data_IF_098514991144
#
_entry.id   IF_098514991144
#
_cell.length_a   1.000
_cell.length_b   1.000
_cell.length_c   1.000
_cell.angle_alpha   90.00
_cell.angle_beta   90.00
_cell.angle_gamma   90.00
#
_symmetry.space_group_name_H-M   'P 1'
#
loop_
_entity.id
_entity.type
_entity.pdbx_description
1 polymer ?
#
# COMPACT_ATOMS: atom_id res chain seq x y z
N UNK A 1 -34.03 -41.86 45.56
CA UNK A 1 -34.90 -42.07 44.69
C UNK A 1 -35.06 -40.26 44.02
N UNK A 2 -35.75 -40.70 42.62
CA UNK A 2 -35.31 -39.76 41.19
C UNK A 2 -36.57 -38.51 41.39
N UNK A 3 -36.46 -37.38 40.96
CA UNK A 3 -36.31 -36.97 39.42
C UNK A 3 -35.23 -35.83 39.75
N UNK A 4 -34.47 -35.28 38.77
CA UNK A 4 -34.75 -35.84 36.81
C UNK A 4 -35.26 -33.76 36.69
N UNK A 5 -34.70 -33.45 35.75
CA UNK A 5 -34.37 -32.22 35.01
C UNK A 5 -33.83 -30.74 35.20
N UNK A 6 -33.42 -29.91 34.15
CA UNK A 6 -33.62 -30.34 32.60
C UNK A 6 -32.07 -30.18 32.02
N UNK A 7 -31.75 -31.08 31.58
CA UNK A 7 -30.51 -30.05 29.90
C UNK A 7 -31.54 -28.96 29.56
N UNK A 8 -30.47 -28.00 29.55
CA UNK A 8 -30.83 -26.95 28.89
C UNK A 8 -29.49 -26.71 27.77
N UNK A 9 -30.75 -27.16 26.44
CA UNK A 9 -30.44 -26.69 25.17
C UNK A 9 -29.21 -25.64 24.49
N UNK A 10 -27.70 -26.16 24.72
CA UNK A 10 -26.86 -25.42 24.16
C UNK A 10 -26.89 -25.29 22.56
N UNK A 11 -28.02 -25.93 22.11
CA UNK A 11 -28.31 -26.05 20.87
C UNK A 11 -28.70 -24.30 19.90
N UNK A 12 -27.87 -23.20 20.55
CA UNK A 12 -28.27 -21.84 20.44
C UNK A 12 -27.02 -21.91 18.71
N UNK A 13 -27.49 -21.97 17.68
CA UNK A 13 -26.64 -21.40 16.65
C UNK A 13 -25.36 -21.50 15.72
N UNK A 14 -24.80 -22.64 15.65
CA UNK A 14 -23.50 -22.98 15.26
C UNK A 14 -23.66 -22.37 13.11
N UNK A 15 -24.76 -21.29 12.98
CA UNK A 15 -24.19 -20.19 11.72
C UNK A 15 -22.53 -19.70 11.48
N UNK A 16 -21.92 -20.14 10.73
CA UNK A 16 -20.61 -20.41 11.13
C UNK A 16 -19.67 -19.04 10.83
N UNK A 17 -18.82 -18.97 11.74
CA UNK A 17 -17.79 -17.68 11.32
C UNK A 17 -16.87 -17.83 10.43
N UNK A 18 -16.74 -19.38 9.87
CA UNK A 18 -16.38 -19.79 8.58
C UNK A 18 -17.03 -18.52 7.45
N UNK A 19 -18.43 -18.87 7.55
CA UNK A 19 -19.24 -18.11 6.20
C UNK A 19 -18.79 -16.88 6.18
N UNK A 20 -18.88 -15.75 7.24
CA UNK A 20 -18.29 -14.45 7.43
C UNK A 20 -17.01 -14.26 7.55
N UNK A 21 -16.08 -15.31 7.37
CA UNK A 21 -14.71 -15.02 7.21
C UNK A 21 -14.41 -15.17 5.70
N UNK A 22 -14.77 -15.98 4.86
CA UNK A 22 -14.63 -16.60 3.69
C UNK A 22 -15.39 -15.19 2.62
N UNK A 23 -16.80 -14.40 3.28
CA UNK A 23 -17.12 -13.17 2.76
C UNK A 23 -15.97 -12.11 2.53
N UNK A 24 -15.59 -11.94 3.76
CA UNK A 24 -14.83 -10.81 3.70
C UNK A 24 -13.16 -11.37 2.93
N UNK A 25 -13.16 -12.14 3.16
CA UNK A 25 -11.67 -12.91 2.77
C UNK A 25 -11.89 -12.32 0.86
N UNK A 26 -13.24 -13.02 0.18
CA UNK A 26 -13.51 -12.60 -1.15
C UNK A 26 -13.57 -11.33 -1.41
N UNK A 27 -13.68 -10.61 -0.37
CA UNK A 27 -14.02 -9.52 -0.60
C UNK A 27 -13.09 -8.54 -1.08
N UNK A 28 -12.24 -8.71 0.09
CA UNK A 28 -10.48 -8.30 0.29
C UNK A 28 -9.86 -9.14 -0.84
N UNK A 29 -9.73 -10.10 -1.56
CA UNK A 29 -8.97 -10.14 -2.33
C UNK A 29 -9.67 -9.33 -3.91
N UNK A 30 -11.01 -9.45 -4.72
CA UNK A 30 -11.76 -8.74 -5.58
C UNK A 30 -10.88 -7.21 -5.00
N UNK A 31 -11.33 -6.01 -4.23
CA UNK A 31 -11.43 -4.89 -3.67
C UNK A 31 -9.98 -4.62 -3.82
N UNK A 32 -8.88 -5.50 -3.65
CA UNK A 32 -7.71 -5.25 -4.26
C UNK A 32 -7.22 -5.51 -5.04
N UNK A 33 -7.55 -6.86 -5.97
CA UNK A 33 -7.28 -6.83 -7.29
C UNK A 33 -7.84 -5.55 -8.07
N UNK A 34 -9.20 -5.41 -8.02
CA UNK A 34 -9.62 -4.20 -8.93
C UNK A 34 -8.97 -2.89 -9.21
N UNK A 35 -8.27 -2.67 -7.32
CA UNK A 35 -7.56 -1.85 -7.04
C UNK A 35 -6.35 -1.31 -8.27
N UNK A 36 -5.16 -2.20 -8.16
CA UNK A 36 -4.25 -2.80 -8.45
C UNK A 36 -4.60 -2.81 -9.75
N UNK A 37 -5.78 -3.50 -10.56
CA UNK A 37 -5.79 -3.18 -12.28
C UNK A 37 -6.63 -2.23 -12.56
N UNK A 38 -7.02 -1.30 -12.01
CA UNK A 38 -7.35 0.12 -12.09
C UNK A 38 -6.09 0.99 -12.58
N UNK A 39 -5.54 0.94 -11.36
CA UNK A 39 -4.04 1.55 -10.95
C UNK A 39 -3.27 1.65 -12.49
N UNK A 40 -2.84 0.37 -13.61
CA UNK A 40 -2.57 0.01 -14.41
C UNK A 40 -2.81 0.45 -15.22
N UNK A 41 -4.26 0.22 -15.52
CA UNK A 41 -5.44 0.75 -16.43
C UNK A 41 -5.21 2.23 -16.42
N UNK A 42 -6.07 3.03 -15.67
CA UNK A 42 -5.37 4.45 -15.50
C UNK A 42 -3.98 5.01 -16.16
N UNK A 43 -3.06 4.87 -15.07
CA UNK A 43 -1.40 5.37 -15.51
C UNK A 43 -1.72 4.98 -16.76
N UNK A 44 -1.53 3.66 -17.30
CA UNK A 44 -1.64 3.53 -19.30
C UNK A 44 -2.49 4.59 -19.67
N UNK A 45 -3.61 4.52 -19.41
CA UNK A 45 -4.65 5.69 -20.57
C UNK A 45 -4.18 7.10 -20.63
N UNK A 46 -4.04 7.89 -19.23
CA UNK A 46 -3.71 8.72 -19.39
C UNK A 46 -2.30 9.17 -20.14
N UNK A 47 -1.27 8.46 -19.88
CA UNK A 47 0.27 8.00 -20.95
C UNK A 47 -0.59 8.16 -22.51
N UNK A 48 -1.39 7.55 -22.78
CA UNK A 48 -1.71 6.92 -24.06
C UNK A 48 -2.64 8.27 -24.41
N UNK A 49 -3.33 8.94 -23.61
CA UNK A 49 -4.19 10.49 -24.18
C UNK A 49 -2.97 11.54 -24.21
N UNK A 50 -1.99 11.58 -23.35
CA UNK A 50 -1.46 12.75 -23.25
C UNK A 50 0.00 12.66 -23.60
N UNK A 51 0.54 11.93 -23.63
CA UNK A 51 2.17 11.25 -23.36
C UNK A 51 3.19 12.14 -23.06
N UNK A 52 2.30 12.27 -21.79
CA UNK A 52 3.26 13.23 -20.60
C UNK A 52 3.64 12.52 -19.37
N UNK A 53 4.90 12.57 -18.98
CA UNK A 53 4.67 12.02 -17.39
C UNK A 53 4.89 13.41 -16.60
N UNK A 54 4.29 14.52 -16.71
CA UNK A 54 4.29 15.19 -15.95
C UNK A 54 2.05 15.20 -15.78
N UNK A 55 1.67 14.33 -16.10
CA UNK A 55 0.38 14.15 -16.62
C UNK A 55 0.01 12.55 -15.52
N UNK A 56 0.75 12.01 -15.46
CA UNK A 56 0.76 11.20 -14.88
C UNK A 56 1.06 11.10 -13.43
N UNK A 57 1.91 12.40 -13.16
CA UNK A 57 2.51 12.93 -11.80
C UNK A 57 0.96 13.13 -11.04
N UNK A 58 0.30 14.22 -11.93
CA UNK A 58 -1.27 14.99 -11.82
C UNK A 58 -2.40 13.98 -11.20
N UNK A 59 -2.35 12.10 -11.75
CA UNK A 59 -2.75 11.23 -11.66
C UNK A 59 -2.67 10.78 -9.79
N UNK A 60 -1.61 10.73 -9.49
CA UNK A 60 -0.67 10.70 -8.15
C UNK A 60 -1.35 11.76 -7.19
N UNK A 61 -1.34 12.91 -7.56
CA UNK A 61 -1.05 13.74 -6.62
C UNK A 61 -2.99 13.96 -6.47
N UNK A 62 -4.01 13.93 -7.89
CA UNK A 62 -5.74 13.50 -7.52
C UNK A 62 -5.61 12.66 -6.67
N UNK A 63 -4.86 11.45 -6.45
CA UNK A 63 -5.53 10.38 -5.53
C UNK A 63 -5.10 10.82 -3.77
N UNK A 64 -3.95 11.45 -4.29
CA UNK A 64 -3.56 12.00 -2.71
C UNK A 64 -4.35 13.28 -1.49
N UNK A 65 -4.12 14.07 -2.99
CA UNK A 65 -4.89 15.29 -1.90
C UNK A 65 -6.17 15.05 -1.58
N UNK A 66 -7.23 14.40 -2.01
CA UNK A 66 -8.34 14.43 -1.14
C UNK A 66 -7.92 13.09 -0.28
N UNK A 67 -7.11 11.61 -0.15
CA UNK A 67 -6.99 11.32 1.25
C UNK A 67 -5.97 11.73 2.06
N UNK A 68 -5.52 12.93 1.62
CA UNK A 68 -5.05 13.63 2.86
C UNK A 68 -5.68 14.71 3.36
N UNK A 69 -6.29 15.03 2.65
CA UNK A 69 -7.17 16.02 3.50
C UNK A 69 -8.24 15.70 4.56
N UNK A 70 -8.72 14.58 3.99
CA UNK A 70 -10.12 13.84 4.27
C UNK A 70 -9.10 12.46 5.52
N UNK A 71 -8.22 12.61 5.62
CA UNK A 71 -7.25 11.66 6.72
C UNK A 71 -7.87 12.06 8.57
N UNK A 72 -7.78 13.06 8.69
CA UNK A 72 -8.37 13.84 9.78
C UNK A 72 -9.51 13.31 9.98
N UNK A 73 -10.91 13.74 8.96
CA UNK A 73 -12.40 13.23 8.97
C UNK A 73 -12.50 11.30 9.29
N UNK A 74 -11.71 10.69 8.35
CA UNK A 74 -11.46 9.36 8.41
C UNK A 74 -11.60 8.75 10.04
N UNK A 75 -11.27 9.44 11.04
CA UNK A 75 -10.81 8.77 12.28
C UNK A 75 -12.64 9.14 13.15
N UNK A 76 -12.26 10.03 12.72
CA UNK A 76 -14.01 10.50 13.59
C UNK A 76 -15.26 9.70 12.88
N UNK A 77 -15.55 9.79 11.56
CA UNK A 77 -16.36 8.86 10.48
C UNK A 77 -16.33 7.44 11.49
N UNK A 78 -15.10 6.89 10.97
CA UNK A 78 -14.49 5.13 11.17
C UNK A 78 -14.93 4.66 13.12
N UNK A 79 -15.18 5.87 14.05
CA UNK A 79 -15.63 5.38 15.25
C UNK A 79 -17.65 5.39 15.63
N UNK A 80 -17.91 6.13 14.55
CA UNK A 80 -19.24 6.62 14.91
C UNK A 80 -20.16 5.78 14.03
N UNK A 81 -20.08 5.86 12.53
CA UNK A 81 -20.76 4.28 11.96
C UNK A 81 -20.11 3.07 11.48
N UNK A 82 -20.88 2.38 11.42
CA UNK A 82 -20.95 0.51 11.31
C UNK A 82 -19.79 1.07 10.14
N UNK A 83 -18.19 -0.01 10.62
CA UNK A 83 -17.42 -0.18 9.49
C UNK A 83 -17.60 -1.37 8.34
N UNK A 84 -19.00 -2.11 7.82
CA UNK A 84 -19.39 -2.71 7.12
C UNK A 84 -19.69 -1.74 6.04
N UNK A 85 -20.48 -0.76 6.22
CA UNK A 85 -21.27 0.59 5.70
C UNK A 85 -20.21 1.15 5.23
N UNK A 86 -19.20 1.55 5.87
CA UNK A 86 -18.18 2.56 5.30
C UNK A 86 -17.59 1.74 4.41
N UNK A 87 -17.03 0.44 4.79
CA UNK A 87 -16.45 0.14 3.47
C UNK A 87 -16.90 -0.25 2.20
N UNK A 88 -18.52 -0.85 2.15
CA UNK A 88 -19.58 -1.22 1.25
C UNK A 88 -19.80 0.55 0.38
N UNK A 89 -20.02 1.79 1.27
CA UNK A 89 -19.89 3.01 0.23
C UNK A 89 -18.95 2.80 -0.55
N UNK A 90 -17.37 3.15 0.09
CA UNK A 90 -15.86 3.33 -0.17
C UNK A 90 -16.00 2.59 -1.75
N UNK A 91 -16.39 0.87 -1.87
CA UNK A 91 -16.08 0.34 -2.17
C UNK A 91 -17.44 0.40 -3.19
N UNK A 92 -18.57 1.09 -3.50
CA UNK A 92 -19.83 1.56 -4.64
C UNK A 92 -18.87 2.65 -5.62
N UNK A 93 -18.32 3.80 -4.48
CA UNK A 93 -17.45 5.02 -5.09
C UNK A 93 -16.67 4.23 -6.42
N UNK A 94 -16.02 3.47 -5.56
CA UNK A 94 -14.66 2.85 -6.71
C UNK A 94 -15.54 1.54 -7.93
N UNK A 95 -16.50 1.05 -7.09
CA UNK A 95 -17.11 0.34 -8.49
C UNK A 95 -18.17 1.71 -9.46
N UNK A 96 -18.48 2.67 -9.13
CA UNK A 96 -18.76 3.55 -9.69
C UNK A 96 -17.69 4.26 -10.90
N UNK A 97 -16.95 4.31 -10.35
CA UNK A 97 -15.72 4.67 -10.75
C UNK A 97 -15.69 3.96 -12.35
N UNK A 98 -14.87 3.47 -11.58
CA UNK A 98 -14.83 2.51 -12.30
C UNK A 98 -15.83 2.09 -14.06
N UNK A 99 -17.08 2.30 -13.79
CA UNK A 99 -17.76 1.68 -14.25
C UNK A 99 -18.18 3.04 -15.29
N UNK A 100 -18.36 4.51 -15.07
CA UNK A 100 -17.86 5.52 -15.33
C UNK A 100 -16.29 5.61 -16.44
N UNK A 101 -15.33 4.92 -15.92
CA UNK A 101 -14.29 4.77 -16.86
C UNK A 101 -14.38 3.89 -18.21
N UNK A 102 -15.49 2.67 -17.65
CA UNK A 102 -15.67 1.79 -18.33
C UNK A 102 -16.49 2.54 -19.77
N UNK A 103 -17.65 3.02 -19.45
CA UNK A 103 -18.56 4.11 -20.21
C UNK A 103 -17.86 4.94 -21.03
N UNK A 104 -17.39 5.43 -20.64
CA UNK A 104 -16.61 6.70 -21.47
C UNK A 104 -15.84 6.38 -21.74
N UNK A 105 -14.93 5.37 -21.67
CA UNK A 105 -13.69 4.61 -22.65
C UNK A 105 -15.00 3.96 -23.93
N UNK A 106 -15.92 3.62 -23.87
CA UNK A 106 -16.95 2.77 -24.86
C UNK A 106 -17.31 3.83 -25.66
N UNK A 107 -18.09 4.97 -24.82
CA UNK A 107 -18.40 6.12 -25.66
C UNK A 107 -17.76 7.33 -26.20
N UNK A 108 -16.51 6.77 -25.96
CA UNK A 108 -14.89 7.85 -26.75
C UNK A 108 -14.78 9.24 -25.78
N UNK A 109 -15.80 9.51 -24.99
CA UNK A 109 -15.73 10.50 -24.18
C UNK A 109 -14.42 11.42 -22.74
N UNK A 110 -13.79 9.74 -22.43
CA UNK A 110 -12.70 9.91 -21.54
C UNK A 110 -11.76 11.00 -21.79
N UNK A 111 -11.40 11.64 -21.12
CA UNK A 111 -10.82 12.93 -21.22
C UNK A 111 -9.77 12.96 -20.21
N UNK A 112 -8.34 13.56 -20.12
CA UNK A 112 -7.53 14.05 -19.09
C UNK A 112 -8.21 14.57 -17.86
N UNK A 113 -8.61 15.36 -17.58
CA UNK A 113 -9.66 16.28 -16.43
C UNK A 113 -10.61 14.84 -15.34
N UNK A 114 -11.49 14.30 -16.85
CA UNK A 114 -12.25 13.20 -16.34
C UNK A 114 -11.37 12.35 -15.69
N UNK A 115 -9.94 11.90 -16.08
CA UNK A 115 -9.24 10.83 -15.19
C UNK A 115 -9.13 11.48 -14.10
N UNK A 116 -8.10 12.53 -14.18
CA UNK A 116 -8.11 13.32 -12.62
C UNK A 116 -9.23 13.36 -11.42
N UNK A 117 -10.57 13.67 -12.19
CA UNK A 117 -11.71 13.51 -10.89
C UNK A 117 -12.41 12.27 -10.90
N UNK A 118 -11.93 11.30 -11.28
CA UNK A 118 -12.27 9.59 -11.16
C UNK A 118 -11.17 9.28 -10.30
N UNK A 119 -9.80 9.68 -10.29
CA UNK A 119 -8.87 9.37 -9.81
C UNK A 119 -9.20 10.18 -8.21
N UNK A 120 -9.40 11.34 -8.01
CA UNK A 120 -9.16 11.54 -6.76
C UNK A 120 -10.69 10.78 -5.81
N UNK A 121 -11.61 11.05 -6.71
CA UNK A 121 -13.04 9.70 -6.18
C UNK A 121 -12.75 8.92 -5.32
N UNK A 122 -11.24 7.90 -6.14
CA UNK A 122 -11.01 6.72 -5.83
C UNK A 122 -9.52 7.30 -4.44
N UNK A 123 -9.17 7.93 -4.65
CA UNK A 123 -8.39 8.48 -3.37
C UNK A 123 -9.22 8.53 -2.28
N UNK A 124 -10.08 9.46 -2.26
CA UNK A 124 -10.99 9.83 -1.36
C UNK A 124 -11.80 8.42 -0.58
N UNK A 125 -12.40 7.51 -1.54
CA UNK A 125 -12.94 6.44 -1.12
C UNK A 125 -11.98 5.84 -0.21
N UNK A 126 -10.44 5.11 -1.09
CA UNK A 126 -9.31 4.14 -0.22
C UNK A 126 -9.15 4.91 1.30
N UNK A 127 -9.42 6.66 1.04
CA UNK A 127 -8.81 7.10 2.85
C UNK A 127 -9.58 6.62 3.79
N UNK A 128 -10.74 5.70 3.49
CA UNK A 128 -12.09 5.46 4.71
C UNK A 128 -11.73 3.93 4.17
N UNK A 129 -11.73 3.35 2.89
CA UNK A 129 -11.60 2.21 3.20
C UNK A 129 -10.77 0.69 3.96
N UNK A 130 -9.76 1.98 4.13
CA UNK A 130 -8.15 1.12 4.51
C UNK A 130 -8.88 0.60 5.99
N UNK A 131 -8.98 2.16 6.45
CA UNK A 131 -8.75 1.24 8.09
C UNK A 131 -10.74 1.01 8.48
N UNK A 132 -11.63 1.35 7.91
CA UNK A 132 -12.46 -0.35 7.58
C UNK A 132 -12.49 -1.28 7.34
N UNK A 133 -11.66 -1.58 6.66
CA UNK A 133 -11.32 -2.85 5.90
C UNK A 133 -10.68 -3.92 7.59
N UNK A 134 -9.19 -3.09 8.18
CA UNK A 134 -8.84 -3.52 8.82
C UNK A 134 -9.44 -3.55 10.31
N UNK A 135 -10.78 -2.68 10.73
CA UNK A 135 -11.06 -3.32 11.78
C UNK A 135 -11.95 -3.78 11.49
N UNK A 136 -12.59 -4.35 10.83
CA UNK A 136 -13.79 -5.25 10.23
C UNK A 136 -13.50 -6.34 10.26
N UNK A 137 -12.12 -7.07 10.12
CA UNK A 137 -11.74 -8.74 10.33
C UNK A 137 -12.38 -9.34 11.88
N UNK A 138 -10.96 -7.85 12.69
CA UNK A 138 -11.31 -8.54 14.22
C UNK A 138 -13.17 -8.71 14.69
N UNK A 139 -14.07 -8.14 13.95
CA UNK A 139 -15.41 -7.84 14.19
C UNK A 139 -16.19 -9.83 13.25
N UNK A 140 -15.55 -10.11 12.63
CA UNK A 140 -15.54 -11.32 11.65
C UNK A 140 -14.97 -12.53 12.13
N UNK A 141 -13.90 -12.68 13.02
CA UNK A 141 -13.34 -13.90 13.66
C UNK A 141 -12.97 -13.58 15.33
N UNK A 142 -13.37 -14.61 15.96
CA UNK A 142 -12.53 -14.71 17.23
C UNK A 142 -11.27 -14.35 17.27
N UNK A 143 -11.06 -14.40 18.81
CA UNK A 143 -10.02 -13.74 19.31
C UNK A 143 -8.94 -14.46 18.31
N UNK A 144 -8.78 -16.20 19.43
CA UNK A 144 -8.22 -16.89 19.01
C UNK A 144 -7.57 -17.57 17.63
N UNK A 145 -8.76 -16.82 16.75
CA UNK A 145 -8.28 -17.00 14.92
C UNK A 145 -7.73 -15.83 14.56
N UNK A 146 -7.66 -14.89 15.07
CA UNK A 146 -7.14 -13.21 14.72
C UNK A 146 -5.64 -13.13 13.88
N UNK A 147 -4.85 -14.16 14.54
CA UNK A 147 -3.54 -14.47 13.95
C UNK A 147 -3.34 -15.28 12.47
N UNK A 148 -4.13 -16.25 12.42
CA UNK A 148 -4.47 -16.70 11.31
C UNK A 148 -5.51 -15.86 10.51
N UNK A 149 -6.46 -15.32 10.80
CA UNK A 149 -7.29 -14.97 9.66
C UNK A 149 -6.39 -13.71 8.94
N UNK A 150 -5.56 -12.94 10.15
CA UNK A 150 -4.85 -11.79 9.91
C UNK A 150 -3.28 -12.29 8.68
N UNK A 151 -3.06 -13.51 8.81
CA UNK A 151 -2.50 -14.08 8.05
C UNK A 151 -2.79 -14.17 6.34
N UNK A 152 -4.09 -15.19 6.37
CA UNK A 152 -4.93 -14.90 5.13
C UNK A 152 -5.25 -13.33 4.62
N UNK A 153 -5.88 -12.64 5.32
CA UNK A 153 -6.01 -11.40 4.83
C UNK A 153 -4.67 -10.81 4.43
N UNK A 154 -3.27 -10.77 4.31
CA UNK A 154 -1.91 -10.60 3.86
C UNK A 154 -1.63 -10.81 2.76
N UNK A 155 -1.78 -12.23 2.92
CA UNK A 155 -1.36 -13.08 1.80
C UNK A 155 -2.67 -12.38 0.92
N UNK A 156 -3.92 -12.25 1.04
CA UNK A 156 -4.61 -12.33 -0.17
C UNK A 156 -4.48 -10.97 -0.98
N UNK A 157 -3.89 -9.48 0.32
CA UNK A 157 -3.68 -8.49 -0.54
C UNK A 157 -1.84 -8.43 -1.36
N UNK A 158 -1.28 -9.18 -0.49
CA UNK A 158 0.24 -9.54 -1.57
C UNK A 158 -0.26 -10.25 -2.88
N UNK A 159 -1.15 -11.29 -2.95
CA UNK A 159 -1.37 -12.20 -4.32
C UNK A 159 -2.41 -10.60 -5.12
N UNK A 160 -2.85 -9.76 -4.30
CA UNK A 160 -3.56 -9.18 -5.62
C UNK A 160 -2.30 -8.37 -6.24
N UNK A 161 -1.55 -7.82 -5.10
CA UNK A 161 -0.32 -6.94 -5.58
C UNK A 161 0.44 -7.16 -6.44
N UNK A 162 0.40 -8.98 -6.47
CA UNK A 162 1.24 -9.58 -7.60
C UNK A 162 0.73 -9.97 -8.58
N UNK A 163 -0.48 -10.35 -8.43
CA UNK A 163 -1.22 -10.48 -9.94
C UNK A 163 -2.29 -9.73 -10.79
N UNK A 164 -2.29 -8.74 -9.59
CA UNK A 164 -3.13 -7.64 -10.05
C UNK A 164 -2.86 -6.59 -11.37
N UNK A 165 -1.97 -6.33 -11.11
CA UNK A 165 -1.05 -4.93 -12.70
C UNK A 165 -1.19 -6.43 -13.22
N UNK A 166 -0.07 -7.23 -13.47
CA UNK A 166 -0.74 -8.13 -15.13
C UNK A 166 -2.10 -8.65 -15.39
N UNK A 167 -2.52 -8.93 -14.44
CA UNK A 167 -4.70 -8.84 -14.84
C UNK A 167 -4.91 -7.36 -15.43
N UNK A 168 -4.47 -6.51 -14.77
CA UNK A 168 -4.88 -5.24 -15.80
C UNK A 168 -4.05 -4.89 -17.00
N UNK A 169 -3.10 -5.38 -16.84
CA UNK A 169 -2.03 -5.13 -18.31
C UNK A 169 -2.36 -5.94 -19.67
N UNK A 170 -3.02 -7.30 -18.80
CA UNK A 170 -3.49 -7.85 -19.78
C UNK A 170 -4.93 -7.71 -20.58
N UNK A 171 -6.08 -7.36 -19.65
CA UNK A 171 -7.35 -6.92 -19.89
C UNK A 171 -7.23 -5.76 -20.81
N UNK A 172 -6.23 -4.36 -20.68
CA UNK A 172 -6.21 -3.17 -20.76
C UNK A 172 -5.42 -3.53 -22.76
N UNK A 173 -4.52 -4.30 -22.98
CA UNK A 173 -4.21 -5.45 -23.60
C UNK A 173 -5.56 -5.51 -25.25
N UNK A 174 -6.24 -6.13 -24.55
CA UNK A 174 -7.57 -6.62 -25.09
C UNK A 174 -8.37 -5.25 -25.35
N UNK A 175 -8.40 -4.29 -24.81
CA UNK A 175 -9.08 -2.99 -24.76
C UNK A 175 -9.11 -2.15 -23.18
N UNK A 176 -9.13 -0.87 -23.34
CA UNK A 176 -9.37 -0.27 -22.33
C UNK A 176 -10.34 -0.08 -21.81
N UNK A 177 -11.78 -0.52 -22.56
CA UNK A 177 -12.87 -0.84 -21.82
C UNK A 177 -13.62 -2.23 -20.88
N UNK A 178 -12.56 -3.32 -21.62
CA UNK A 178 -12.92 -4.74 -20.79
C UNK A 178 -11.68 -4.27 -19.73
N UNK A 179 -11.01 -3.47 -19.14
CA UNK A 179 -10.07 -3.74 -18.44
C UNK A 179 -10.89 -2.99 -17.03
N UNK A 180 -11.26 -1.73 -17.33
CA UNK A 180 -12.43 -1.01 -16.48
C UNK A 180 -13.90 -1.57 -16.26
N UNK A 181 -14.20 -2.70 -17.07
CA UNK A 181 -15.41 -3.41 -16.78
C UNK A 181 -14.83 -4.47 -16.00
N UNK A 182 -13.94 -5.00 -15.91
CA UNK A 182 -13.19 -6.03 -15.32
C UNK A 182 -13.19 -5.64 -13.53
N UNK A 183 -12.77 -4.29 -13.59
CA UNK A 183 -12.21 -3.65 -12.25
C UNK A 183 -14.29 -3.35 -11.72
N UNK A 184 -14.66 -2.85 -12.66
CA UNK A 184 -16.63 -2.46 -11.95
C UNK A 184 -17.17 -3.37 -11.71
N UNK A 185 -16.92 -4.85 -12.65
CA UNK A 185 -17.74 -5.88 -12.05
C UNK A 185 -17.21 -6.95 -10.54
N UNK A 186 -15.77 -6.77 -10.22
CA UNK A 186 -14.98 -7.18 -9.26
C UNK A 186 -15.30 -6.13 -8.16
N UNK A 187 -15.06 -5.08 -8.41
CA UNK A 187 -15.74 -3.92 -6.79
C UNK A 187 -17.50 -4.42 -6.76
N UNK A 188 -18.52 -4.50 -7.60
CA UNK A 188 -19.60 -4.66 -7.47
C UNK A 188 -19.92 -6.23 -6.80
N UNK A 189 -18.90 -7.05 -7.38
CA UNK A 189 -19.03 -8.40 -6.34
C UNK A 189 -18.42 -8.15 -4.88
N UNK A 190 -17.52 -7.50 -4.75
CA UNK A 190 -17.13 -6.91 -3.53
C UNK A 190 -18.08 -6.35 -2.39
N UNK A 191 -18.74 -5.33 -3.37
CA UNK A 191 -19.78 -4.53 -2.50
C UNK A 191 -20.93 -5.32 -1.57
N UNK A 192 -21.64 -6.45 -2.74
CA UNK A 192 -22.42 -7.39 -2.50
C UNK A 192 -21.89 -8.63 -1.32
N UNK A 193 -20.34 -8.85 -1.42
CA UNK A 193 -19.79 -9.90 -0.24
C UNK A 193 -19.87 -8.89 0.78
N UNK A 194 -19.13 -7.65 1.09
CA UNK A 194 -18.76 -7.22 2.11
C UNK A 194 -20.28 -6.82 2.67
N UNK A 195 -21.80 -6.50 1.80
CA UNK A 195 -23.12 -6.10 2.56
C UNK A 195 -23.68 -7.13 3.13
N UNK A 196 -23.43 -8.34 2.50
CA UNK A 196 -23.80 -9.53 2.87
C UNK A 196 -23.18 -9.86 4.41
N UNK A 197 -21.82 -9.76 4.62
CA UNK A 197 -21.13 -9.90 6.20
C UNK A 197 -22.38 -9.23 7.73
N UNK A 198 -22.06 -11.04 7.67
CA UNK A 198 -23.19 -10.76 9.24
C UNK A 198 -22.35 -10.57 10.55
N UNK A 199 -22.82 -9.12 10.41
CA UNK A 199 -22.37 -8.30 11.65
C UNK A 199 -23.11 -9.28 13.10
N UNK A 200 -21.99 -9.33 13.78
CA UNK A 200 -22.53 -9.97 15.37
C UNK A 200 -21.59 -9.15 16.54
N UNK A 201 -20.58 -8.31 16.20
CA UNK A 201 -19.77 -7.17 16.74
C UNK A 201 -20.28 -6.32 17.77
N UNK A 202 -20.27 -5.68 18.91
CA UNK A 202 -20.15 -4.58 19.30
C UNK A 202 -19.40 -3.79 18.70
N UNK A 203 -19.61 -2.29 18.68
CA UNK A 203 -18.06 -1.61 18.31
C UNK A 203 -17.51 -1.39 19.34
N UNK A 204 -15.85 -2.33 19.15
CA UNK A 204 -15.03 -1.75 20.32
C UNK A 204 -14.87 -0.53 20.10
N UNK A 205 -14.98 0.37 21.18
CA UNK A 205 -14.68 1.61 21.41
C UNK A 205 -13.54 1.99 22.02
N UNK A 206 -12.30 1.99 20.64
CA UNK A 206 -11.20 2.71 21.00
C UNK A 206 -11.55 3.79 21.64
N UNK A 207 -10.44 4.44 22.21
CA UNK A 207 -10.63 6.17 22.45
C UNK A 207 -10.24 6.52 21.21
N UNK A 208 -10.84 7.52 20.89
CA UNK A 208 -10.63 8.51 19.31
C UNK A 208 -9.36 8.92 19.45
N UNK A 209 -9.09 9.38 17.99
CA UNK A 209 -7.44 9.57 18.01
C UNK A 209 -7.85 11.21 17.66
N UNK A 210 -7.52 11.89 18.93
CA UNK A 210 -7.39 13.31 18.40
C UNK A 210 -6.55 14.14 18.03
N UNK A 211 -6.64 15.47 17.66
CA UNK A 211 -5.10 15.99 17.44
C UNK A 211 -4.22 16.16 17.95
N UNK A 212 -4.18 16.42 19.74
CA UNK A 212 -3.46 15.91 20.49
C UNK A 212 -2.57 14.77 20.72
N UNK A 213 -3.53 13.40 20.22
CA UNK A 213 -3.15 12.31 20.42
C UNK A 213 -2.02 12.31 19.19
N UNK A 214 -2.66 12.34 17.69
CA UNK A 214 -1.76 12.98 16.95
C UNK A 214 0.41 13.60 17.36
N UNK A 215 0.15 14.76 17.67
CA UNK A 215 0.98 15.89 17.75
C UNK A 215 1.68 14.55 19.06
N UNK A 216 1.31 14.18 19.84
CA UNK A 216 2.16 13.34 21.12
C UNK A 216 3.11 12.52 20.39
N UNK A 217 2.20 11.59 18.87
CA UNK A 217 3.14 10.52 18.51
C UNK A 217 4.24 11.24 17.26
N UNK A 218 3.47 12.45 17.08
CA UNK A 218 4.40 13.42 16.41
C UNK A 218 5.92 13.82 16.78
N UNK A 219 5.97 14.02 18.32
CA UNK A 219 6.63 14.98 19.50
C UNK A 219 7.71 14.09 19.81
N UNK A 220 7.09 12.06 19.85
CA UNK A 220 7.64 10.95 20.38
C UNK A 220 8.59 10.43 19.34
N UNK A 221 8.41 10.74 18.07
CA UNK A 221 9.38 10.57 16.68
C UNK A 221 10.34 11.67 16.66
N UNK A 222 10.21 12.53 16.94
CA UNK A 222 11.14 13.68 16.87
C UNK A 222 11.99 13.63 17.99
N UNK A 223 11.75 12.84 19.41
CA UNK A 223 12.43 12.76 20.40
C UNK A 223 13.20 11.57 20.24
N UNK A 224 13.12 10.35 19.82
CA UNK A 224 13.63 8.87 19.25
C UNK A 224 14.21 9.32 18.19
N UNK A 225 15.92 9.27 17.92
CA UNK A 225 16.40 9.56 16.63
C UNK A 225 16.68 8.78 15.72
N UNK A 226 16.62 7.08 16.43
CA UNK A 226 16.49 6.01 15.74
C UNK A 226 15.33 6.05 14.50
N UNK A 227 13.94 6.25 15.50
CA UNK A 227 12.66 6.36 14.63
C UNK A 227 12.39 7.39 13.88
N UNK A 228 13.04 8.74 13.69
CA UNK A 228 12.92 9.57 13.34
C UNK A 228 13.99 9.37 12.14
N UNK A 229 15.20 8.75 12.14
CA UNK A 229 16.24 8.28 11.16
C UNK A 229 15.63 7.70 10.22
N UNK A 230 14.71 6.60 10.77
CA UNK A 230 14.43 5.58 9.93
C UNK A 230 12.87 5.64 8.85
N UNK A 231 11.78 6.70 9.69
CA UNK A 231 11.22 7.21 8.91
C UNK A 231 11.73 8.28 7.91
N UNK A 232 12.43 9.30 8.13
CA UNK A 232 12.95 10.02 7.23
C UNK A 232 13.59 9.60 6.02
N UNK A 233 15.00 8.58 6.48
CA UNK A 233 15.48 8.15 5.41
C UNK A 233 14.35 7.29 4.23
N UNK A 234 13.56 6.70 4.42
CA UNK A 234 12.60 5.96 4.01
C UNK A 234 11.65 7.30 2.97
N UNK A 235 11.12 8.05 3.84
CA UNK A 235 10.21 9.34 3.20
C UNK A 235 11.29 9.69 1.89
N UNK A 236 12.64 10.05 2.56
CA UNK A 236 13.42 10.81 1.31
C UNK A 236 13.72 9.44 0.38
N UNK A 237 14.22 8.53 0.63
CA UNK A 237 14.38 7.25 -0.08
C UNK A 237 13.02 6.67 -1.56
N UNK A 238 11.93 6.89 -0.82
CA UNK A 238 10.80 6.98 -1.46
C UNK A 238 10.44 8.25 -2.53
N UNK A 239 10.27 9.30 -1.68
CA UNK A 239 10.27 10.54 -2.71
C UNK A 239 10.98 10.86 -3.78
N UNK A 240 12.48 10.30 -3.52
CA UNK A 240 13.22 10.38 -4.85
C UNK A 240 13.66 9.23 -5.69
N UNK A 241 12.59 8.04 -5.05
CA UNK A 241 13.04 6.70 -5.93
C UNK A 241 11.66 6.26 -6.80
N UNK A 242 10.92 7.50 -7.16
CA UNK A 242 9.35 7.21 -8.17
C UNK A 242 9.53 6.55 -9.29
N UNK A 243 10.26 5.32 -9.53
CA UNK A 243 10.52 4.80 -11.05
C UNK A 243 9.23 4.15 -11.15
N UNK A 244 8.27 3.97 -9.98
CA UNK A 244 7.20 2.95 -10.19
C UNK A 244 5.67 3.41 -10.88
N UNK A 245 6.24 5.20 -10.69
CA UNK A 245 5.24 6.19 -11.24
C UNK A 245 5.15 6.26 -12.75
N UNK A 246 6.48 6.55 -13.20
CA UNK A 246 6.93 6.36 -14.85
C UNK A 246 7.09 4.85 -15.31
N UNK A 247 6.54 4.52 -15.17
CA UNK A 247 6.76 2.89 -15.66
C UNK A 247 6.02 3.06 -16.60
N UNK A 248 4.68 3.64 -17.01
CA UNK A 248 3.97 3.77 -18.14
C UNK A 248 4.72 4.56 -19.48
N UNK A 249 5.32 5.31 -19.23
CA UNK A 249 6.67 5.79 -19.68
C UNK A 249 7.78 5.17 -20.33
N UNK A 250 8.28 4.45 -20.02
CA UNK A 250 9.38 3.34 -19.69
C UNK A 250 8.63 1.90 -20.90
N UNK A 251 7.46 1.59 -20.11
CA UNK A 251 6.58 0.41 -20.57
C UNK A 251 7.02 0.87 -23.01
N UNK A 252 6.37 1.92 -22.63
CA UNK A 252 5.74 2.42 -24.10
C UNK A 252 7.21 2.76 -25.14
N UNK A 253 7.88 3.76 -24.44
CA UNK A 253 8.93 4.79 -24.99
C UNK A 253 10.77 3.99 -24.97
N UNK A 254 10.96 2.99 -24.04
CA UNK A 254 12.10 2.56 -23.91
C UNK A 254 12.00 1.05 -24.09
N UNK A 255 11.65 0.72 -23.72
CA UNK A 255 10.67 -0.87 -23.84
C UNK A 255 10.16 -1.40 -25.07
N UNK A 256 9.58 -0.87 -25.43
CA UNK A 256 8.06 -1.09 -26.79
C UNK A 256 7.19 -2.49 -26.19
N UNK A 257 6.96 -2.10 -25.00
CA UNK A 257 6.01 -3.29 -24.37
C UNK A 257 4.49 -2.58 -24.63
N UNK A 258 3.45 -3.37 -24.66
CA UNK A 258 2.19 -2.69 -24.38
C UNK A 258 2.09 -2.43 -23.19
N UNK A 259 0.43 -2.79 -22.83
CA UNK A 259 -0.10 -2.16 -21.51
C UNK A 259 0.13 -3.76 -20.67
N UNK A 260 0.01 -4.78 -21.20
CA UNK A 260 0.65 -6.39 -20.48
C UNK A 260 2.06 -6.25 -19.64
N UNK A 261 2.91 -5.43 -20.85
CA UNK A 261 4.29 -5.42 -19.88
C UNK A 261 4.91 -4.10 -18.92
N UNK A 262 3.67 -3.12 -18.89
CA UNK A 262 3.46 -2.82 -17.86
C UNK A 262 3.38 -3.41 -16.74
N UNK A 263 2.32 -4.30 -16.58
CA UNK A 263 1.47 -4.83 -16.06
C UNK A 263 2.82 -6.19 -15.47
N UNK A 264 3.43 -7.00 -16.10
CA UNK A 264 4.10 -7.49 -15.74
C UNK A 264 5.60 -6.68 -15.33
N UNK A 265 5.92 -5.51 -15.55
CA UNK A 265 7.16 -4.57 -14.79
C UNK A 265 6.40 -4.21 -13.38
N UNK A 266 5.40 -3.85 -13.21
CA UNK A 266 4.52 -3.43 -12.10
C UNK A 266 4.61 -4.48 -10.70
N UNK A 267 4.28 -6.12 -11.48
CA UNK A 267 4.02 -7.16 -10.89
C UNK A 267 5.47 -7.57 -10.34
N UNK A 268 6.87 -7.25 -11.16
CA UNK A 268 8.01 -7.59 -10.95
C UNK A 268 8.48 -7.17 -9.75
N UNK A 269 8.10 -5.90 -9.21
CA UNK A 269 8.33 -5.50 -8.11
C UNK A 269 7.51 -5.99 -7.09
N UNK A 270 6.43 -6.27 -6.93
CA UNK A 270 5.61 -7.36 -6.01
C UNK A 270 6.66 -8.57 -5.95
N UNK A 271 6.78 -9.17 -6.82
CA UNK A 271 7.52 -10.45 -6.59
C UNK A 271 8.81 -10.49 -6.30
N UNK A 272 9.51 -9.51 -6.18
CA UNK A 272 10.54 -8.84 -5.19
C UNK A 272 10.15 -8.99 -4.04
N UNK A 273 9.86 -8.09 -3.83
CA UNK A 273 8.93 -7.77 -2.33
C UNK A 273 8.58 -9.55 -1.36
N UNK A 274 8.11 -9.76 -2.13
CA UNK A 274 7.53 -10.83 -1.71
C UNK A 274 8.67 -12.38 -1.67
N UNK A 275 9.62 -12.35 -1.92
CA UNK A 275 11.00 -12.58 -2.68
C UNK A 275 11.77 -12.39 -0.96
N UNK A 276 11.89 -11.02 -1.03
CA UNK A 276 12.79 -10.54 0.01
C UNK A 276 11.87 -11.05 1.46
N UNK A 277 10.73 -10.81 1.65
CA UNK A 277 10.01 -11.10 2.66
C UNK A 277 10.47 -12.88 3.25
N UNK A 278 9.77 -13.45 2.58
CA UNK A 278 10.68 -14.38 2.46
C UNK A 278 11.56 -15.31 3.02
N UNK A 279 12.76 -14.52 2.34
CA UNK A 279 14.01 -14.77 2.51
C UNK A 279 14.43 -14.14 4.02
N UNK A 280 13.90 -12.79 4.57
CA UNK A 280 13.89 -12.60 5.80
C UNK A 280 13.43 -13.18 7.14
N UNK A 281 12.50 -13.95 6.37
CA UNK A 281 11.38 -15.28 7.47
C UNK A 281 12.29 -16.17 7.47
N UNK A 282 13.36 -16.35 6.77
CA UNK A 282 14.22 -17.69 6.84
C UNK A 282 15.73 -16.72 7.70
N UNK A 283 16.25 -16.23 7.39
CA UNK A 283 17.21 -15.10 7.64
C UNK A 283 16.81 -13.86 8.44
N UNK A 284 16.32 -14.02 9.55
CA UNK A 284 15.94 -13.21 10.15
C UNK A 284 17.30 -12.07 10.73
N UNK A 285 17.08 -10.84 10.92
CA UNK A 285 17.98 -9.47 10.86
C UNK A 285 18.59 -9.34 12.38
N UNK A 286 19.22 -10.52 12.54
CA UNK A 286 19.72 -10.52 14.19
C UNK A 286 21.21 -9.98 14.60
N UNK A 287 21.87 -8.83 13.42
CA UNK A 287 22.94 -8.17 13.62
C UNK A 287 22.58 -6.71 12.96
N UNK A 288 22.74 -6.25 13.34
CA UNK A 288 22.91 -5.13 12.60
C UNK A 288 21.67 -4.47 12.05
N UNK A 289 20.87 -4.26 12.30
CA UNK A 289 19.48 -3.54 11.20
C UNK A 289 19.38 -2.72 10.57
N UNK A 290 20.16 -2.01 11.60
CA UNK A 290 20.30 -0.21 10.61
C UNK A 290 21.17 -0.49 9.63
N UNK A 291 22.54 -1.23 9.55
CA UNK A 291 23.35 -1.79 8.14
C UNK A 291 22.27 -1.88 7.36
N UNK A 292 21.34 -3.11 7.29
CA UNK A 292 20.79 -4.32 6.62
C UNK A 292 20.12 -2.84 6.26
N UNK A 293 19.24 -1.92 6.79
CA UNK A 293 18.08 -1.07 6.37
C UNK A 293 18.68 -0.05 5.08
N UNK A 294 20.04 0.35 5.55
CA UNK A 294 20.46 1.35 4.48
C UNK A 294 21.25 0.79 3.14
N UNK A 295 21.90 -0.70 3.63
CA UNK A 295 21.84 -1.75 2.52
C UNK A 295 20.99 -1.94 1.80
N UNK A 296 20.02 -1.89 1.99
CA UNK A 296 18.60 -2.15 1.39
C UNK A 296 18.36 -1.06 0.46
N UNK A 297 18.75 0.31 1.17
CA UNK A 297 17.72 1.67 0.16
C UNK A 297 19.31 2.17 -0.78
N UNK A 298 20.38 1.48 -0.30
CA UNK A 298 21.36 1.40 -1.35
C UNK A 298 21.03 0.81 -2.39
N UNK A 299 21.07 -0.59 -2.41
CA UNK A 299 20.26 -1.48 -3.57
C UNK A 299 19.09 -1.14 -4.53
N UNK A 300 18.04 -0.22 -3.08
CA UNK A 300 17.24 0.41 -4.18
C UNK A 300 17.57 1.03 -5.13
N UNK A 301 18.59 1.94 -4.70
CA UNK A 301 19.09 3.27 -5.55
C UNK A 301 19.39 2.81 -6.44
N UNK A 302 20.71 1.30 -6.94
CA UNK A 302 21.59 0.87 -7.66
C UNK A 302 20.32 0.78 -8.62
N UNK A 303 18.91 -0.48 -7.93
CA UNK A 303 18.35 -0.86 -9.02
C UNK A 303 17.49 -0.09 -9.74
N UNK A 304 16.83 1.08 -9.30
CA UNK A 304 16.24 2.04 -9.74
C UNK A 304 17.52 2.65 -10.96
N UNK A 305 18.32 3.07 -10.56
CA UNK A 305 19.58 3.62 -11.46
C UNK A 305 19.60 2.86 -12.68
N UNK A 306 20.21 1.66 -12.61
CA UNK A 306 20.06 0.48 -13.58
C UNK A 306 18.88 0.31 -14.64
N UNK A 307 17.64 0.18 -13.96
CA UNK A 307 16.39 0.44 -14.95
C UNK A 307 16.08 1.45 -15.68
N UNK A 308 16.84 2.68 -14.90
CA UNK A 308 16.82 4.04 -15.48
C UNK A 308 17.26 4.10 -16.84
N UNK A 309 18.88 2.85 -16.90
CA UNK A 309 20.21 3.31 -18.00
C UNK A 309 19.28 2.13 -18.81
N UNK A 310 18.30 1.25 -18.70
CA UNK A 310 17.95 -0.13 -19.29
C UNK A 310 17.20 0.00 -20.78
N UNK A 311 17.87 -0.99 -21.55
CA UNK A 311 17.47 -0.98 -22.96
C UNK A 311 16.40 -1.93 -23.01
N UNK A 312 16.51 -3.13 -22.42
CA UNK A 312 16.26 -4.35 -22.59
C UNK A 312 15.30 -4.60 -21.72
N UNK A 313 13.97 -5.53 -21.73
CA UNK A 313 13.26 -5.60 -21.19
C UNK A 313 13.14 -6.64 -19.87
N UNK A 314 13.88 -7.79 -20.22
CA UNK A 314 13.98 -8.80 -19.22
C UNK A 314 15.21 -7.78 -18.51
N UNK A 315 16.41 -6.87 -18.59
CA UNK A 315 17.06 -6.60 -17.53
C UNK A 315 16.33 -5.26 -16.59
N UNK A 316 15.27 -4.86 -17.57
CA UNK A 316 14.49 -3.72 -16.44
C UNK A 316 13.36 -4.50 -15.26
N UNK A 317 12.94 -5.77 -15.93
CA UNK A 317 12.12 -6.50 -15.23
C UNK A 317 13.12 -7.19 -14.09
N UNK A 318 14.58 -7.76 -14.15
CA UNK A 318 15.40 -7.86 -12.98
C UNK A 318 15.91 -7.22 -11.77
N UNK A 319 15.98 -5.70 -12.55
CA UNK A 319 15.92 -4.42 -11.97
C UNK A 319 15.04 -4.18 -11.40
N UNK A 320 14.03 -4.20 -11.52
CA UNK A 320 12.53 -4.06 -10.58
C UNK A 320 12.35 -5.09 -9.51
N UNK A 321 12.62 -6.55 -10.15
CA UNK A 321 12.64 -7.53 -8.47
C UNK A 321 13.66 -7.05 -7.98
N UNK A 322 15.10 -6.86 -7.88
CA UNK A 322 16.05 -6.26 -6.88
C UNK A 322 15.66 -5.10 -6.25
N UNK A 323 14.74 -4.18 -6.91
CA UNK A 323 14.26 -3.10 -6.41
C UNK A 323 13.54 -3.54 -5.00
N UNK A 324 12.21 -4.20 -5.62
CA UNK A 324 11.38 -4.97 -4.63
C UNK A 324 11.74 -5.80 -3.57
N UNK A 325 12.85 -6.70 -3.99
CA UNK A 325 13.34 -7.51 -2.57
C UNK A 325 14.12 -6.34 -1.91
N UNK A 326 14.99 -5.27 -2.10
CA UNK A 326 15.66 -4.40 -1.36
C UNK A 326 14.55 -3.51 -0.70
N UNK A 327 13.68 -2.98 -1.40
CA UNK A 327 12.77 -2.08 -0.32
C UNK A 327 12.38 -2.77 1.04
N UNK A 328 11.44 -3.80 0.86
CA UNK A 328 11.32 -4.98 1.90
C UNK A 328 11.85 -4.97 3.16
N UNK A 329 13.22 -5.19 2.75
CA UNK A 329 14.19 -5.00 3.55
C UNK A 329 14.02 -3.74 5.06
N UNK A 330 14.11 -2.59 4.17
CA UNK A 330 14.32 -1.42 4.87
C UNK A 330 12.97 -0.75 5.27
N UNK A 331 11.54 -1.52 4.81
CA UNK A 331 10.20 -1.57 5.78
C UNK A 331 10.21 -2.40 6.98
N UNK A 332 11.22 -3.33 6.48
CA UNK A 332 10.20 -4.62 7.67
C UNK A 332 11.70 -3.90 9.10
N UNK A 333 13.15 -3.96 8.84
CA UNK A 333 13.38 -3.09 9.62
C UNK A 333 13.14 -1.25 10.18
N UNK A 334 12.56 -0.84 9.65
CA UNK A 334 11.30 0.49 9.94
C UNK A 334 10.53 -0.19 10.37
N UNK A 335 9.41 -1.03 10.46
CA UNK A 335 8.52 -1.68 11.28
C UNK A 335 8.76 -1.69 12.14
N UNK A 336 9.64 -3.12 12.40
CA UNK A 336 10.03 -3.48 13.59
C UNK A 336 10.82 -2.19 14.62
N UNK A 337 11.55 -1.26 13.26
CA UNK A 337 12.30 -0.25 15.26
C UNK A 337 10.78 0.57 15.54
N UNK A 338 9.96 1.05 14.72
CA UNK A 338 8.74 1.41 15.48
C UNK A 338 8.13 0.81 16.41
N UNK A 339 8.13 -0.88 16.30
CA UNK A 339 7.12 -1.91 17.14
C UNK A 339 7.61 -1.87 17.81
N UNK A 340 8.80 -1.93 18.20
CA UNK A 340 10.09 -2.71 19.43
C UNK A 340 10.45 -1.38 20.47
N UNK A 341 10.81 0.16 19.76
CA UNK A 341 11.14 1.20 20.71
C UNK A 341 9.95 1.67 20.67
N UNK A 342 8.97 1.89 20.36
CA UNK A 342 7.41 2.38 20.93
C UNK A 342 7.06 1.88 22.17
N UNK A 343 6.70 2.59 23.28
CA UNK A 343 5.90 2.56 24.39
C UNK A 343 4.48 1.85 24.05
N UNK A 344 3.78 0.71 24.56
CA UNK A 344 3.04 -0.01 24.47
C UNK A 344 1.45 0.92 24.08
N UNK A 345 1.42 1.77 25.11
CA UNK A 345 0.61 3.29 25.34
C UNK A 345 0.88 4.45 23.64
N UNK A 346 1.71 3.95 23.72
CA UNK A 346 1.93 5.18 22.07
C UNK A 346 2.10 4.69 21.02
N UNK A 347 2.11 3.51 20.79
CA UNK A 347 2.17 2.80 19.37
C UNK A 347 0.93 2.44 18.56
N UNK A 348 -0.12 2.81 18.88
CA UNK A 348 -0.94 3.15 18.20
C UNK A 348 -0.94 5.07 16.92
N UNK A 349 -0.77 5.42 18.56
CA UNK A 349 -0.36 6.74 18.22
C UNK A 349 0.67 7.09 16.57
N UNK A 350 1.77 6.41 17.36
CA UNK A 350 2.92 6.54 16.49
C UNK A 350 2.64 5.92 15.02
N UNK A 351 2.29 4.54 15.46
CA UNK A 351 1.71 3.83 14.15
C UNK A 351 1.12 4.36 13.06
N UNK A 352 0.01 5.25 13.68
CA UNK A 352 -0.63 6.39 12.69
C UNK A 352 0.08 7.49 11.61
N UNK A 353 0.80 7.71 12.56
CA UNK A 353 2.24 8.82 12.15
C UNK A 353 2.78 8.49 11.21
N UNK A 354 3.22 7.12 11.42
CA UNK A 354 4.15 6.40 10.09
C UNK A 354 3.03 5.69 8.82
N UNK A 355 1.77 5.55 9.35
CA UNK A 355 1.19 5.44 8.14
C UNK A 355 0.88 6.39 7.31
N UNK A 356 0.63 7.73 7.71
CA UNK A 356 0.46 9.00 7.19
C UNK A 356 2.14 9.23 6.02
N UNK A 357 2.67 9.47 6.76
CA UNK A 357 4.29 9.10 6.71
C UNK A 357 4.82 8.19 4.86
N UNK A 358 4.48 7.45 4.93
CA UNK A 358 4.19 5.98 4.05
C UNK A 358 3.35 6.31 2.60
N UNK A 359 2.09 6.71 3.49
CA UNK A 359 1.18 7.04 2.41
C UNK A 359 1.68 8.39 1.44
N UNK A 360 1.89 9.50 2.55
CA UNK A 360 2.45 10.86 1.86
C UNK A 360 3.74 10.79 0.57
N UNK A 361 4.76 10.22 1.28
CA UNK A 361 5.72 9.58 0.96
C UNK A 361 5.48 9.12 -0.81
N UNK A 362 4.76 8.07 -1.03
CA UNK A 362 4.56 7.45 -1.84
C UNK A 362 3.68 8.40 -3.09
N UNK A 363 2.77 8.91 -2.95
CA UNK A 363 2.57 9.62 -3.69
C UNK A 363 2.79 10.94 -3.89
N UNK A 364 3.15 11.73 -3.37
CA UNK A 364 4.53 12.79 -3.11
C UNK A 364 5.70 12.42 -4.02
N UNK A 365 6.04 11.37 -3.87
CA UNK A 365 7.23 11.01 -4.81
C UNK A 365 6.63 10.30 -6.34
N UNK A 366 5.38 10.15 -7.21
CA UNK A 366 4.82 9.91 -7.92
C UNK A 366 4.54 11.08 -8.78
N UNK A 367 4.27 12.40 -7.74
CA UNK A 367 3.92 13.83 -8.36
C UNK A 367 5.50 14.18 -8.32
N UNK A 368 6.58 14.54 -7.17
CA UNK A 368 8.06 14.66 -7.91
C UNK A 368 8.23 13.98 -9.13
N UNK A 369 8.51 12.74 -9.12
CA UNK A 369 8.90 11.82 -10.55
C UNK A 369 8.04 12.42 -11.76
N UNK A 370 7.15 12.93 -11.75
CA UNK A 370 6.55 12.90 -12.83
C UNK A 370 6.89 14.22 -13.09
N UNK A 371 7.05 15.62 -12.59
CA UNK A 371 7.93 16.70 -12.94
C UNK A 371 8.59 16.50 -13.22
N UNK A 372 9.90 16.35 -12.27
CA UNK A 372 11.11 16.02 -12.83
C UNK A 372 11.20 15.08 -14.31
N UNK A 373 10.54 14.24 -14.07
CA UNK A 373 10.70 13.50 -15.69
C UNK A 373 9.85 14.55 -16.63
N UNK A 374 8.64 15.43 -16.58
CA UNK A 374 8.20 16.43 -17.60
C UNK A 374 9.60 17.32 -17.90
N UNK A 375 10.11 18.06 -17.03
CA UNK A 375 11.10 18.98 -17.22
C UNK A 375 12.53 18.65 -17.85
N UNK A 376 12.99 16.77 -17.77
CA UNK A 376 14.51 16.57 -17.78
C UNK A 376 14.25 15.19 -18.58
N UNK A 377 13.18 15.00 -18.97
CA UNK A 377 12.77 13.41 -19.33
C UNK A 377 12.47 12.36 -18.31
N UNK A 378 12.22 11.60 -18.54
CA UNK A 378 11.56 10.41 -17.47
C UNK A 378 13.00 9.30 -17.46
N UNK A 379 13.72 9.52 -18.36
CA UNK A 379 15.61 8.58 -18.09
C UNK A 379 16.30 9.53 -16.95
N UNK A 380 16.28 10.84 -17.64
CA UNK A 380 16.98 11.38 -16.22
C UNK A 380 16.70 11.41 -14.80
N UNK A 381 15.62 11.81 -14.77
CA UNK A 381 14.20 11.41 -13.60
C UNK A 381 14.84 10.14 -12.68
N UNK A 382 14.44 9.37 -13.74
CA UNK A 382 14.52 8.02 -12.69
C UNK A 382 16.03 7.86 -11.89
N UNK A 383 17.00 8.24 -13.32
CA UNK A 383 19.01 8.30 -12.80
C UNK A 383 18.90 9.14 -12.10
N UNK A 384 18.72 10.08 -12.08
CA UNK A 384 18.75 11.42 -10.62
C UNK A 384 18.11 10.82 -9.51
N UNK A 385 16.42 10.20 -9.73
CA UNK A 385 16.38 9.76 -8.52
C UNK A 385 16.90 8.29 -7.58
N UNK A 386 17.54 7.57 -8.68
CA UNK A 386 18.27 6.31 -8.10
C UNK A 386 19.64 7.09 -7.27
N UNK A 387 20.24 7.97 -8.20
CA UNK A 387 21.36 8.49 -7.30
C UNK A 387 21.04 9.22 -6.32
N UNK A 388 20.30 10.39 -6.10
CA UNK A 388 19.74 10.95 -5.20
C UNK A 388 19.35 10.06 -3.85
N UNK A 389 18.78 8.94 -3.99
CA UNK A 389 18.68 8.17 -3.13
C UNK A 389 19.60 7.23 -2.47
N UNK A 390 20.83 6.93 -3.27
CA UNK A 390 21.97 6.61 -2.75
C UNK A 390 22.58 7.51 -2.05
N UNK A 391 22.56 9.03 -2.22
CA UNK A 391 22.97 10.25 -1.87
C UNK A 391 22.40 10.27 -0.39
N UNK A 392 21.16 10.63 -0.50
CA UNK A 392 20.54 10.69 1.08
C UNK A 392 20.60 9.13 1.61
N UNK A 393 20.63 8.02 1.43
CA UNK A 393 21.24 7.17 2.67
C UNK A 393 23.11 7.22 2.80
N UNK A 394 23.85 7.67 2.12
CA UNK A 394 24.94 8.07 2.63
C UNK A 394 25.07 9.55 3.53
N UNK A 395 24.49 10.10 3.06
CA UNK A 395 24.22 10.84 4.60
C UNK A 395 23.87 10.91 5.51
N UNK A 396 22.27 10.05 5.31
CA UNK A 396 21.55 9.68 6.88
C UNK A 396 22.73 8.30 7.34
N UNK A 397 23.75 8.01 6.72
CA UNK A 397 24.86 7.27 7.67
C UNK A 397 25.33 8.32 8.58
N UNK A 398 25.84 9.69 7.84
CA UNK A 398 26.38 10.65 8.82
C UNK A 398 25.48 11.54 10.00
N UNK A 399 24.46 11.62 9.82
CA UNK A 399 23.60 12.41 9.77
C UNK A 399 23.30 11.99 11.19
N UNK A 400 22.47 10.74 11.44
CA UNK A 400 22.05 9.46 12.25
C UNK A 400 22.82 8.39 12.23
N UNK A 401 24.55 8.39 13.23
CA UNK A 401 24.92 7.65 13.30
C UNK A 401 24.60 6.51 14.22
N UNK A 402 23.41 7.05 15.20
CA UNK A 402 22.59 5.97 16.55
C UNK A 402 21.79 5.39 15.40
N UNK A 403 20.84 5.13 14.43
CA UNK A 403 20.45 4.57 13.37
C UNK A 403 21.32 3.42 12.83
N UNK A 404 22.82 3.97 12.30
CA UNK A 404 23.70 2.59 11.89
C UNK A 404 24.12 1.99 12.58
N UNK A 405 24.60 2.29 13.94
CA UNK A 405 25.14 1.66 15.15
C UNK A 405 24.27 0.58 15.76
N UNK A 406 22.74 0.76 15.41
CA UNK A 406 21.75 -0.47 16.10
C UNK A 406 22.25 -1.44 15.46
N UNK A 407 22.32 -2.10 17.13
CA UNK A 407 22.83 -3.54 16.70
C UNK A 407 21.63 -4.75 17.34
N UNK A 408 20.41 -3.51 17.85
CA UNK A 408 19.25 -4.72 17.90
C UNK A 408 18.15 -3.62 17.43
N UNK A 409 17.48 -4.57 17.25
CA UNK A 409 15.65 -4.31 17.40
C UNK A 409 15.27 -3.47 18.57
N UNK A 410 15.65 -4.68 19.79
CA UNK A 410 15.08 -3.61 20.92
C UNK A 410 15.83 -3.07 21.26
N UNK A 411 15.46 -1.89 22.85
CA UNK A 411 16.33 -1.10 23.23
C UNK A 411 17.16 -1.73 23.56
N UNK A 412 18.10 -0.49 23.58
CA UNK A 412 19.57 -1.21 24.03
C UNK A 412 20.14 -0.82 26.06
N UNK A 413 18.98 -0.85 26.70
CA UNK A 413 18.87 -0.87 27.75
C UNK A 413 17.98 -2.36 28.34
N UNK A 414 17.35 -3.84 27.74
CA UNK A 414 16.66 -4.82 28.79
C UNK A 414 17.70 -5.73 28.92
N UNK A 415 19.07 -5.64 28.15
CA UNK A 415 20.41 -6.78 28.51
C UNK A 415 21.10 -6.66 29.66
N UNK A 416 20.93 -5.88 30.70
CA UNK A 416 21.36 -5.60 31.84
C UNK A 416 20.58 -5.96 32.86
N UNK A 417 19.64 -6.41 32.86
CA UNK A 417 18.67 -7.08 33.86
C UNK A 417 18.59 -8.36 33.58
N UNK A 418 19.43 -9.29 33.45
CA UNK A 418 18.93 -10.66 33.26
C UNK A 418 20.30 -11.74 34.04
#
# INVERSE_FOLDING_TARGET
MNPGLPASDGASERVPKRGAFQRFWCTRVLSSLSFQMLAVAMGWHIYALTKSAFALGIVGLAQFLPMFMLTLVVGHVADRYDRRRIAAVCQTIECAAAAVFALGTYGGWIDAPIIYVLAACVGAARAFEGPAIASLLPAVVSRAELPRATAWSTSANQAAQIVGPALGGLLYGIGAGPAYLGCALSFAAAVLLVSSIPLHAKPATRPPVTLESVFSGIRFIFREPVILGALSLDLFAVLFGGATALLPVFARDFLDTGPLGLGLLRSASAVGALAGTLWLARFPLKNRPGCAMFCGVIVFGVATAVFGLSHQYIVSLLALVVLGASDVISVVVRLSLVQLRTPDEMLGRVSAVNSLFIGTSNQLGEFESGVTAGWWGARRAVLAGGIATIAVAMLWMRLFPDLRRTRSLERDGEHRAG
#
